data_IF_896352691426
#
_entry.id   IF_896352691426
#
_cell.length_a   1.000
_cell.length_b   1.000
_cell.length_c   1.000
_cell.angle_alpha   90.00
_cell.angle_beta   90.00
_cell.angle_gamma   90.00
#
_symmetry.space_group_name_H-M   'P 1'
#
loop_
_entity.id
_entity.type
_entity.pdbx_description
1 polymer ?
#
# COMPACT_ATOMS: atom_id res chain seq x y z
N UNK A 1 -5.77 -18.93 -16.89
CA UNK A 1 -5.94 -18.52 -15.44
C UNK A 1 -6.57 -20.04 -14.95
N UNK A 2 -6.26 -19.81 -13.57
CA UNK A 2 -6.62 -20.85 -12.37
C UNK A 2 -7.92 -20.51 -11.79
N UNK A 3 -8.72 -21.29 -12.39
CA UNK A 3 -10.30 -21.13 -11.81
C UNK A 3 -10.21 -20.34 -10.32
N UNK A 4 -9.67 -21.28 -9.60
CA UNK A 4 -9.43 -20.52 -7.84
C UNK A 4 -8.63 -19.25 -8.03
N UNK A 5 -7.97 -18.92 -9.32
CA UNK A 5 -7.35 -17.67 -8.54
C UNK A 5 -8.43 -16.75 -9.17
N UNK A 6 -9.26 -16.98 -10.20
CA UNK A 6 -10.10 -15.76 -10.71
C UNK A 6 -11.53 -16.02 -9.46
N UNK A 7 -11.58 -16.69 -9.33
CA UNK A 7 -12.50 -16.68 -7.74
C UNK A 7 -12.12 -15.83 -6.47
N UNK A 8 -10.80 -16.03 -6.63
CA UNK A 8 -10.39 -15.53 -5.47
C UNK A 8 -10.13 -14.03 -5.30
N UNK A 9 -9.86 -13.42 -6.92
CA UNK A 9 -9.89 -11.99 -7.24
C UNK A 9 -11.06 -11.68 -7.26
N UNK A 10 -11.74 -12.05 -7.88
CA UNK A 10 -13.48 -11.43 -7.84
C UNK A 10 -14.14 -11.88 -6.12
N UNK A 11 -13.46 -12.52 -4.86
CA UNK A 11 -14.01 -11.91 -3.93
C UNK A 11 -13.71 -10.94 -3.20
N UNK A 12 -11.79 -11.17 -3.41
CA UNK A 12 -11.21 -9.85 -3.00
C UNK A 12 -11.63 -8.75 -3.60
N UNK A 13 -12.13 -8.00 -4.68
CA UNK A 13 -12.85 -6.99 -5.25
C UNK A 13 -14.07 -6.54 -4.80
N UNK A 14 -15.12 -8.25 -4.33
CA UNK A 14 -16.54 -8.06 -4.02
C UNK A 14 -16.60 -7.37 -2.60
N UNK A 15 -15.68 -8.37 -1.48
CA UNK A 15 -15.98 -7.89 0.02
C UNK A 15 -15.91 -6.54 0.45
N UNK A 16 -14.77 -5.58 -0.24
CA UNK A 16 -14.69 -4.26 0.33
C UNK A 16 -15.79 -3.19 -0.35
N UNK A 17 -17.02 -3.71 -1.33
CA UNK A 17 -18.14 -3.10 -1.65
C UNK A 17 -19.61 -3.25 -0.80
N UNK A 18 -19.34 -4.27 -0.11
CA UNK A 18 -20.68 -4.48 0.76
C UNK A 18 -20.60 -5.01 2.41
N UNK A 19 -18.90 -4.81 2.89
CA UNK A 19 -18.53 -4.97 3.63
C UNK A 19 -17.81 -4.21 4.46
N UNK A 20 -17.99 -3.79 5.72
CA UNK A 20 -17.03 -3.04 6.15
C UNK A 20 -15.96 -3.59 7.88
N UNK A 21 -14.79 -2.55 7.98
CA UNK A 21 -14.14 -3.21 9.01
C UNK A 21 -14.43 -4.33 9.87
N UNK A 22 -15.79 -4.05 10.61
CA UNK A 22 -16.58 -4.95 11.31
C UNK A 22 -17.35 -5.96 10.82
N UNK A 23 -17.60 -6.12 10.04
CA UNK A 23 -17.89 -7.35 9.17
C UNK A 23 -16.97 -8.43 8.80
N UNK A 24 -15.57 -7.39 8.32
CA UNK A 24 -14.66 -8.26 8.04
C UNK A 24 -13.72 -9.15 9.36
N UNK A 25 -13.54 -8.56 10.50
CA UNK A 25 -13.07 -8.97 11.74
C UNK A 25 -14.03 -10.12 12.12
N UNK A 26 -15.52 -9.81 12.06
CA UNK A 26 -16.71 -11.20 12.03
C UNK A 26 -16.41 -12.08 11.42
N UNK A 27 -16.01 -12.08 9.99
CA UNK A 27 -15.76 -13.00 8.92
C UNK A 27 -14.38 -14.04 9.54
N UNK A 28 -13.50 -13.15 9.91
CA UNK A 28 -12.53 -13.94 10.36
C UNK A 28 -12.31 -14.72 11.46
N UNK A 29 -13.10 -14.23 12.82
CA UNK A 29 -13.25 -14.72 13.55
C UNK A 29 -14.26 -15.91 13.29
N UNK A 30 -15.71 -15.77 13.00
CA UNK A 30 -16.37 -17.12 12.55
C UNK A 30 -15.20 -18.03 11.38
N UNK A 31 -14.29 -17.82 10.90
CA UNK A 31 -13.64 -18.78 10.08
C UNK A 31 -12.33 -19.05 11.04
N UNK A 32 -12.47 -18.76 12.15
CA UNK A 32 -10.92 -19.20 13.12
C UNK A 32 -9.80 -18.44 12.86
N UNK A 33 -9.65 -17.33 11.73
CA UNK A 33 -8.80 -16.83 11.50
C UNK A 33 -8.01 -15.93 12.27
N UNK A 34 -7.16 -16.10 13.03
CA UNK A 34 -6.59 -14.87 13.56
C UNK A 34 -6.81 -13.30 13.54
N UNK A 35 -7.42 -12.33 14.16
CA UNK A 35 -7.29 -10.94 13.58
C UNK A 35 -5.88 -10.74 12.93
N UNK A 36 -4.74 -10.98 13.55
CA UNK A 36 -3.11 -10.60 13.56
C UNK A 36 -3.04 -11.29 12.27
N UNK A 37 -3.14 -12.28 11.72
CA UNK A 37 -2.81 -12.33 10.50
C UNK A 37 -3.61 -11.63 9.40
N UNK A 38 -4.69 -11.05 9.28
CA UNK A 38 -4.64 -9.88 8.22
C UNK A 38 -5.16 -8.78 8.35
N UNK A 39 -5.01 -8.34 9.56
CA UNK A 39 -5.73 -6.87 10.56
C UNK A 39 -4.61 -6.43 10.88
N UNK A 40 -4.21 -4.85 10.19
CA UNK A 40 -3.38 -4.11 11.60
C UNK A 40 -3.97 -2.92 11.58
N UNK A 41 -3.66 -1.80 12.55
CA UNK A 41 -4.01 -0.45 12.10
C UNK A 41 -3.73 0.07 10.76
N UNK A 42 -4.30 1.09 10.26
CA UNK A 42 -4.34 1.93 8.83
C UNK A 42 -4.51 1.13 7.74
N UNK A 43 -3.97 -0.13 7.87
CA UNK A 43 -4.90 -0.84 6.05
C UNK A 43 -6.26 -0.42 5.77
N UNK A 44 -6.34 -0.17 4.31
CA UNK A 44 -7.08 0.19 3.60
C UNK A 44 -8.55 -1.15 3.60
N UNK A 45 -9.47 -0.75 3.05
CA UNK A 45 -10.56 -2.21 2.96
C UNK A 45 -9.95 -2.90 2.33
N UNK A 46 -9.41 -2.10 1.25
CA UNK A 46 -8.84 -3.28 -0.18
C UNK A 46 -7.77 -4.31 0.44
N UNK A 47 -7.26 -3.66 1.02
CA UNK A 47 -5.86 -4.50 1.70
C UNK A 47 -6.56 -5.37 2.42
N UNK A 48 -7.21 -5.35 3.82
CA UNK A 48 -7.76 -5.72 4.54
C UNK A 48 -8.75 -7.19 3.87
N UNK A 49 -9.22 -6.35 3.03
CA UNK A 49 -10.07 -8.00 2.68
C UNK A 49 -8.86 -8.67 1.36
N UNK A 50 -7.98 -8.26 1.04
CA UNK A 50 -6.68 -9.36 0.42
C UNK A 50 -6.11 -9.85 1.51
N UNK A 51 -5.99 -9.62 2.29
CA UNK A 51 -5.05 -10.45 3.01
C UNK A 51 -6.40 -11.29 3.50
N UNK A 52 -7.48 -10.77 4.06
CA UNK A 52 -8.23 -11.98 4.88
C UNK A 52 -8.78 -13.04 3.51
N UNK A 53 -9.07 -12.81 2.52
CA UNK A 53 -9.32 -13.24 1.16
C UNK A 53 -8.52 -14.50 0.99
N UNK A 54 -6.69 -14.06 0.88
CA UNK A 54 -5.74 -14.91 0.67
C UNK A 54 -5.49 -16.17 2.20
N UNK A 55 -5.52 -15.57 3.04
CA UNK A 55 -5.90 -16.35 4.42
C UNK A 55 -6.81 -17.48 4.27
N UNK A 56 -7.99 -17.08 3.97
CA UNK A 56 -9.45 -18.16 3.53
C UNK A 56 -8.33 -19.13 2.28
N UNK A 57 -8.12 -18.75 1.46
CA UNK A 57 -7.45 -19.60 0.31
C UNK A 57 -6.17 -20.54 0.60
N UNK A 58 -5.67 -20.19 1.57
CA UNK A 58 -4.39 -20.65 1.92
C UNK A 58 -4.47 -21.58 3.23
N UNK A 59 -5.76 -21.53 4.06
CA UNK A 59 -5.77 -22.78 4.99
C UNK A 59 -7.60 -23.50 4.41
N UNK A 60 -7.94 -23.66 2.94
CA UNK A 60 -8.82 -24.03 2.51
C UNK A 60 -10.00 -23.69 2.78
N UNK A 61 -10.35 -22.34 3.40
CA UNK A 61 -11.78 -22.05 4.12
C UNK A 61 -12.88 -21.48 3.20
N UNK A 62 -12.74 -21.66 1.66
CA UNK A 62 -13.21 -20.94 0.89
C UNK A 62 -15.18 -21.10 0.92
N UNK A 63 -15.08 -22.73 1.04
CA UNK A 63 -16.86 -22.98 1.03
C UNK A 63 -17.15 -22.41 2.29
N UNK A 64 -16.71 -22.64 3.61
CA UNK A 64 -17.00 -21.79 5.23
C UNK A 64 -17.18 -20.49 4.63
N UNK A 65 -16.47 -19.34 4.00
CA UNK A 65 -16.96 -18.23 3.76
C UNK A 65 -17.78 -17.68 2.71
N UNK A 66 -18.51 -19.06 1.67
CA UNK A 66 -19.76 -18.59 0.82
C UNK A 66 -20.76 -18.83 2.07
N UNK A 67 -20.88 -19.85 3.21
CA UNK A 67 -22.14 -20.09 3.91
C UNK A 67 -22.50 -19.32 4.61
N UNK A 68 -20.72 -18.50 5.26
CA UNK A 68 -21.19 -17.54 6.07
C UNK A 68 -21.22 -16.46 5.46
N UNK A 69 -21.35 -15.85 4.24
CA UNK A 69 -21.59 -14.42 3.45
C UNK A 69 -23.36 -15.01 3.00
N UNK A 70 -24.04 -16.19 2.52
CA UNK A 70 -25.16 -16.42 2.19
C UNK A 70 -25.90 -16.67 3.14
N UNK A 71 -25.62 -17.34 4.96
CA UNK A 71 -26.34 -17.56 5.80
C UNK A 71 -26.19 -17.45 6.99
N UNK A 72 -25.21 -16.09 7.28
CA UNK A 72 -25.35 -15.59 8.42
C UNK A 72 -26.40 -14.23 8.22
N UNK A 73 -26.96 -14.21 9.70
CA UNK A 73 -28.09 -13.05 9.63
C UNK A 73 -27.08 -11.99 9.91
N UNK A 74 -26.12 -11.59 10.52
CA UNK A 74 -25.36 -10.02 10.68
C UNK A 74 -24.43 -9.88 9.70
N UNK A 75 -24.23 -10.92 8.71
CA UNK A 75 -23.19 -11.10 7.39
C UNK A 75 -23.78 -11.64 6.25
N UNK A 76 -25.21 -11.85 6.16
CA UNK A 76 -25.79 -11.64 5.08
C UNK A 76 -26.09 -10.31 4.29
N UNK A 77 -25.26 -10.15 3.11
CA UNK A 77 -25.69 -8.85 1.79
C UNK A 77 -26.11 -9.24 0.50
N UNK A 78 -25.14 -8.94 0.08
CA UNK A 78 -25.47 -9.58 -1.16
C UNK A 78 -24.67 -11.45 -1.65
N UNK A 79 -25.84 -12.43 -2.23
CA UNK A 79 -25.14 -13.70 -2.60
C UNK A 79 -24.23 -13.47 -4.41
N UNK A 80 -22.91 -12.83 -4.10
CA UNK A 80 -21.96 -12.74 -5.20
C UNK A 80 -21.40 -13.82 -5.77
N UNK A 81 -21.46 -15.09 -4.66
CA UNK A 81 -20.50 -16.13 -5.43
C UNK A 81 -21.01 -17.01 -6.49
N UNK A 82 -22.63 -16.92 -6.14
CA UNK A 82 -23.45 -17.92 -7.33
C UNK A 82 -23.15 -17.63 -9.22
N UNK A 83 -22.98 -16.30 -9.31
CA UNK A 83 -22.77 -16.13 -10.65
C UNK A 83 -21.51 -15.21 -11.02
N UNK A 84 -20.48 -15.99 -10.97
CA UNK A 84 -19.16 -14.89 -11.78
C UNK A 84 -19.70 -13.80 -13.34
N UNK A 85 -20.19 -12.93 -13.28
CA UNK A 85 -19.95 -12.10 -14.10
C UNK A 85 -19.45 -12.47 -15.31
N UNK A 86 -19.91 -13.11 -16.53
CA UNK A 86 -18.99 -13.28 -17.75
C UNK A 86 -18.03 -12.37 -18.30
N UNK A 87 -18.18 -11.43 -18.07
CA UNK A 87 -16.78 -9.85 -17.87
C UNK A 87 -15.95 -10.00 -17.03
N UNK A 88 -15.88 -10.78 -16.12
CA UNK A 88 -14.79 -10.99 -15.26
C UNK A 88 -13.75 -11.76 -15.82
N UNK A 89 -13.89 -12.84 -16.42
CA UNK A 89 -13.06 -14.01 -16.80
C UNK A 89 -12.36 -13.64 -18.30
N UNK A 90 -12.37 -11.82 -18.44
CA UNK A 90 -11.70 -11.71 -19.67
C UNK A 90 -11.29 -10.29 -18.71
N UNK A 91 -11.22 -9.77 -17.30
CA UNK A 91 -10.48 -9.00 -16.67
C UNK A 91 -9.22 -9.48 -16.63
N UNK A 92 -8.75 -8.16 -16.62
CA UNK A 92 -7.59 -8.01 -15.89
C UNK A 92 -7.36 -8.84 -14.83
N UNK A 93 -5.89 -9.55 -14.53
CA UNK A 93 -6.01 -10.09 -13.12
C UNK A 93 -5.67 -8.95 -12.01
N UNK A 94 -6.46 -9.12 -10.79
CA UNK A 94 -6.21 -8.27 -9.71
C UNK A 94 -4.96 -7.40 -9.50
N UNK A 95 -3.65 -8.28 -9.48
CA UNK A 95 -2.38 -8.18 -9.35
C UNK A 95 -2.06 -7.16 -10.26
N UNK A 96 -2.67 -7.26 -11.64
CA UNK A 96 -2.05 -6.58 -12.80
C UNK A 96 -2.28 -4.88 -12.55
N UNK A 97 -3.94 -4.94 -12.40
CA UNK A 97 -5.13 -3.58 -12.16
C UNK A 97 -3.87 -2.70 -11.54
N UNK A 98 -4.00 -3.43 -10.01
CA UNK A 98 -3.27 -2.78 -8.57
C UNK A 98 -2.33 -2.57 -9.12
N UNK A 99 -1.09 -3.28 -9.63
CA UNK A 99 0.24 -2.52 -10.58
C UNK A 99 -0.23 -1.86 -11.07
N UNK A 100 -1.07 -1.59 -12.36
CA UNK A 100 -1.36 -0.17 -13.04
C UNK A 100 -2.18 0.47 -12.54
N UNK A 101 -2.42 0.57 -11.54
CA UNK A 101 -2.91 1.88 -10.75
C UNK A 101 -1.68 2.53 -10.21
N UNK A 102 -0.67 1.61 -8.91
CA UNK A 102 0.46 2.10 -8.76
C UNK A 102 1.17 2.39 -9.06
N UNK A 103 1.54 2.03 -10.63
CA UNK A 103 2.24 2.33 -12.00
C UNK A 103 1.82 4.23 -12.35
N UNK A 104 0.95 3.90 -12.59
CA UNK A 104 0.25 5.48 -12.74
C UNK A 104 0.40 6.23 -11.86
N UNK A 105 -0.14 6.12 -10.35
CA UNK A 105 0.09 6.92 -9.25
C UNK A 105 2.13 7.60 -9.26
N UNK A 106 2.80 6.76 -8.84
CA UNK A 106 4.07 7.30 -9.19
C UNK A 106 4.53 8.24 -9.90
N UNK A 107 4.25 7.63 -11.25
CA UNK A 107 4.19 8.06 -12.80
C UNK A 107 4.16 9.71 -12.57
N UNK A 108 2.80 9.70 -11.84
CA UNK A 108 2.11 11.39 -11.99
C UNK A 108 2.66 12.11 -10.95
N UNK A 109 3.03 11.41 -9.54
CA UNK A 109 3.51 11.67 -8.54
C UNK A 109 5.27 12.57 -9.23
N UNK A 110 5.39 11.95 -9.51
CA UNK A 110 7.06 12.17 -10.12
C UNK A 110 7.13 13.60 -10.80
N UNK A 111 6.01 13.16 -11.88
CA UNK A 111 5.99 14.23 -12.30
C UNK A 111 5.63 15.82 -11.91
N UNK A 112 4.51 15.40 -11.10
CA UNK A 112 4.16 16.68 -10.15
C UNK A 112 5.51 17.24 -9.22
N UNK A 113 6.08 16.28 -8.59
CA UNK A 113 7.74 16.60 -7.89
C UNK A 113 8.50 17.33 -8.61
N UNK A 114 8.65 17.17 -9.78
CA UNK A 114 9.37 17.29 -11.00
C UNK A 114 9.14 19.30 -11.00
N UNK A 115 8.04 19.43 -10.92
CA UNK A 115 8.23 20.69 -11.12
C UNK A 115 8.33 21.75 -9.47
N UNK A 116 8.09 21.12 -8.57
CA UNK A 116 9.21 21.63 -6.88
C UNK A 116 10.32 21.89 -7.00
N UNK A 117 11.16 21.54 -8.64
CA UNK A 117 12.56 22.20 -8.00
C UNK A 117 12.62 22.61 -9.51
N UNK A 118 13.36 23.73 -9.53
CA UNK A 118 14.26 24.29 -11.01
C UNK A 118 15.20 24.04 -11.12
N UNK A 119 16.28 23.67 -10.37
CA UNK A 119 18.03 22.88 -10.35
C UNK A 119 17.97 21.43 -10.72
N UNK A 120 18.63 21.33 -11.32
CA UNK A 120 19.22 19.75 -11.44
C UNK A 120 20.12 19.93 -10.70
N UNK A 121 20.11 18.48 -9.83
CA UNK A 121 21.16 17.99 -8.75
C UNK A 121 21.45 16.57 -9.10
N UNK A 122 22.90 16.26 -8.93
CA UNK A 122 23.43 14.82 -9.32
C UNK A 122 22.55 13.90 -8.45
N UNK A 123 22.18 12.47 -9.56
CA UNK A 123 21.94 11.16 -8.69
C UNK A 123 22.97 11.12 -7.60
N UNK A 124 22.06 10.94 -7.07
CA UNK A 124 22.83 9.86 -5.41
C UNK A 124 22.79 8.43 -5.18
N UNK A 125 24.00 8.15 -5.06
CA UNK A 125 24.20 6.64 -4.96
C UNK A 125 23.41 5.72 -4.26
N UNK A 126 22.58 4.85 -4.34
CA UNK A 126 22.04 3.82 -3.52
C UNK A 126 22.46 3.27 -2.38
N UNK A 127 22.33 4.01 -1.15
CA UNK A 127 23.22 3.33 -0.13
C UNK A 127 22.98 1.87 0.34
N UNK A 128 23.81 0.92 0.47
CA UNK A 128 23.58 -0.70 1.11
C UNK A 128 22.20 0.08 1.92
N UNK A 129 21.61 -1.27 1.96
CA UNK A 129 20.13 -1.17 2.72
C UNK A 129 20.74 -1.62 3.99
N UNK A 130 20.58 -1.11 5.49
CA UNK A 130 20.65 -1.48 6.76
C UNK A 130 19.37 -2.31 6.91
N UNK A 131 19.18 -3.55 7.51
CA UNK A 131 17.77 -4.10 8.11
C UNK A 131 16.77 -3.56 8.30
N UNK A 132 15.55 -2.75 7.32
CA UNK A 132 14.25 -2.01 7.30
C UNK A 132 13.79 -1.72 8.56
N UNK A 133 13.73 -2.82 9.24
CA UNK A 133 12.86 -2.22 10.77
C UNK A 133 14.52 -1.89 11.73
N UNK A 134 15.33 -2.41 11.51
CA UNK A 134 16.67 -1.72 12.64
C UNK A 134 16.64 -0.10 12.14
N UNK A 135 16.57 0.39 11.02
CA UNK A 135 16.86 1.55 10.41
C UNK A 135 15.34 2.06 10.99
N UNK A 136 14.19 1.97 10.94
CA UNK A 136 13.34 2.83 11.93
C UNK A 136 13.28 2.84 12.87
N UNK A 137 13.74 1.50 13.86
CA UNK A 137 13.58 2.06 14.89
C UNK A 137 15.06 2.92 15.52
N UNK A 138 16.07 2.23 14.70
CA UNK A 138 17.39 2.92 15.73
C UNK A 138 18.20 3.95 14.75
N UNK A 139 17.96 4.47 13.74
CA UNK A 139 18.70 5.40 12.74
C UNK A 139 17.48 6.51 12.58
N UNK A 140 16.38 6.28 12.22
CA UNK A 140 15.13 6.83 12.04
C UNK A 140 14.78 7.62 13.20
N UNK A 141 14.46 6.69 14.22
CA UNK A 141 14.09 7.01 15.12
C UNK A 141 12.68 7.89 15.39
N UNK A 142 11.60 6.73 14.66
CA UNK A 142 10.25 7.37 13.98
C UNK A 142 9.76 6.45 15.61
N UNK A 143 8.45 6.70 15.80
CA UNK A 143 7.89 6.02 16.90
C UNK A 143 6.73 4.81 16.16
N UNK A 144 6.23 4.45 16.79
CA UNK A 144 6.32 2.64 17.18
C UNK A 144 4.89 2.54 16.29
N UNK A 145 4.04 3.51 16.03
CA UNK A 145 2.96 3.59 14.88
C UNK A 145 3.48 3.43 13.53
N UNK A 146 4.05 4.44 13.11
CA UNK A 146 5.00 5.07 11.79
C UNK A 146 5.62 3.71 11.48
N UNK A 147 6.37 2.75 12.48
CA UNK A 147 7.45 1.39 12.30
C UNK A 147 6.53 0.38 11.99
N UNK A 148 5.02 0.55 13.05
CA UNK A 148 4.22 -0.79 12.68
C UNK A 148 3.47 -0.73 11.44
N UNK A 149 3.00 0.81 10.93
CA UNK A 149 2.63 0.71 9.34
C UNK A 149 3.97 0.61 8.32
N UNK A 150 5.30 0.76 9.01
CA UNK A 150 5.81 0.47 7.71
C UNK A 150 6.30 -1.08 7.81
N UNK A 151 6.02 -1.71 8.79
CA UNK A 151 6.13 -2.93 8.46
C UNK A 151 5.54 -3.76 7.75
N UNK A 152 4.13 -3.15 8.17
CA UNK A 152 2.70 -3.80 7.28
C UNK A 152 2.96 -3.57 6.12
N UNK A 153 3.24 -2.04 5.55
CA UNK A 153 2.81 -2.24 3.96
C UNK A 153 4.45 -2.59 3.21
N UNK A 154 5.90 -3.08 3.73
CA UNK A 154 6.97 -2.88 3.13
C UNK A 154 6.83 -4.12 2.12
N UNK A 155 6.36 -4.88 2.35
CA UNK A 155 6.44 -6.04 1.06
C UNK A 155 5.16 -5.81 0.53
N UNK A 156 3.88 -5.32 0.23
CA UNK A 156 3.12 -5.03 -0.39
C UNK A 156 3.62 -3.89 -1.67
N UNK A 157 4.61 -3.18 -0.88
CA UNK A 157 5.04 -1.80 -1.84
C UNK A 157 5.96 -2.32 -2.88
N UNK A 158 7.07 -3.25 -2.11
CA UNK A 158 8.40 -3.90 -3.20
C UNK A 158 7.34 -4.53 -3.90
N UNK A 159 6.65 -5.41 -3.93
CA UNK A 159 5.84 -6.28 -4.66
C UNK A 159 4.98 -5.41 -5.94
N UNK A 160 4.36 -4.19 -5.36
CA UNK A 160 3.55 -3.80 -6.16
C UNK A 160 5.07 -3.26 -7.26
N UNK A 161 5.95 -2.09 -6.86
CA UNK A 161 6.70 -1.91 -7.64
C UNK A 161 7.40 -3.11 -8.46
N UNK A 162 7.77 -4.29 -8.14
CA UNK A 162 8.47 -4.91 -9.00
C UNK A 162 7.34 -5.65 -9.93
N UNK A 163 6.48 -5.69 -10.18
CA UNK A 163 4.77 -5.81 -10.96
C UNK A 163 4.89 -4.57 -11.56
N UNK A 164 5.02 -3.38 -11.11
CA UNK A 164 4.87 -2.13 -11.67
C UNK A 164 5.74 -1.79 -12.85
N UNK A 165 6.86 -2.25 -12.56
CA UNK A 165 8.21 -2.29 -12.92
C UNK A 165 8.32 -3.18 -14.63
N UNK A 166 7.32 -4.63 -14.57
CA UNK A 166 7.03 -5.62 -15.55
C UNK A 166 5.98 -4.85 -16.76
N UNK A 167 4.84 -4.25 -15.99
CA UNK A 167 4.35 -3.43 -16.77
C UNK A 167 4.58 -2.17 -17.60
N UNK A 168 6.37 -1.79 -17.86
CA UNK A 168 6.72 -0.97 -18.31
C UNK A 168 6.99 0.42 -17.30
N UNK A 169 6.56 0.63 -16.56
CA UNK A 169 6.89 1.77 -15.76
C UNK A 169 8.00 1.55 -14.61
N UNK A 170 9.31 1.63 -15.55
CA UNK A 170 10.56 2.04 -14.69
C UNK A 170 11.09 3.06 -14.17
N UNK A 171 10.26 4.36 -14.08
CA UNK A 171 10.85 5.41 -13.56
C UNK A 171 10.54 5.57 -11.78
N UNK A 172 10.60 4.39 -11.03
CA UNK A 172 10.08 4.53 -9.68
C UNK A 172 11.62 4.60 -9.09
N UNK A 173 12.98 4.66 -9.65
CA UNK A 173 13.93 4.52 -8.68
C UNK A 173 14.19 6.14 -8.63
N UNK A 174 13.62 7.21 -10.13
CA UNK A 174 13.97 8.43 -9.90
C UNK A 174 13.28 8.75 -8.98
N UNK A 175 11.95 8.24 -8.73
CA UNK A 175 11.01 9.07 -7.69
C UNK A 175 11.83 9.01 -6.37
N UNK A 176 12.18 7.53 -5.98
CA UNK A 176 13.15 7.56 -4.82
C UNK A 176 13.91 8.46 -4.17
N UNK A 177 15.04 8.66 -5.33
CA UNK A 177 15.85 9.72 -5.35
C UNK A 177 15.14 10.87 -5.38
N UNK A 178 14.39 11.52 -6.09
CA UNK A 178 13.89 12.85 -6.00
C UNK A 178 13.08 13.17 -4.91
N UNK A 179 12.17 12.33 -4.16
CA UNK A 179 11.87 12.19 -2.66
C UNK A 179 12.93 12.72 -1.51
N UNK A 180 14.16 11.96 -2.11
CA UNK A 180 15.72 11.97 -0.98
C UNK A 180 16.16 13.26 -1.19
N UNK A 181 15.98 13.69 -2.32
CA UNK A 181 16.21 15.65 -2.61
C UNK A 181 15.42 16.31 -2.00
N UNK A 182 13.95 16.51 -2.20
CA UNK A 182 13.05 17.19 -1.49
C UNK A 182 13.25 17.02 0.11
N UNK A 183 13.43 16.03 0.55
CA UNK A 183 13.57 15.90 2.22
C UNK A 183 14.82 16.65 2.72
N UNK A 184 15.68 16.23 2.13
CA UNK A 184 17.22 16.72 2.31
C UNK A 184 17.29 17.90 1.98
N UNK A 185 16.73 19.39 0.96
CA UNK A 185 16.86 20.37 0.63
C UNK A 185 16.11 20.78 0.66
N UNK A 186 14.45 20.61 1.19
CA UNK A 186 13.45 21.36 1.07
C UNK A 186 13.11 21.11 2.75
N UNK A 187 12.92 19.90 3.21
CA UNK A 187 12.14 19.61 4.45
C UNK A 187 12.80 19.89 5.38
N UNK A 188 14.67 19.51 5.22
CA UNK A 188 15.29 19.67 6.73
C UNK A 188 15.89 21.26 6.51
N UNK A 189 15.73 21.64 5.79
CA UNK A 189 16.08 23.34 5.69
C UNK A 189 14.73 24.00 6.31
N UNK A 190 13.58 23.39 6.20
CA UNK A 190 12.73 24.17 7.13
C UNK A 190 12.31 23.33 8.44
N UNK A 191 12.65 21.80 8.69
CA UNK A 191 12.60 21.19 9.65
C UNK A 191 13.61 20.20 9.92
N UNK A 192 14.86 21.27 10.95
CA UNK A 192 16.19 20.42 10.98
C UNK A 192 16.36 19.78 11.81
N UNK A 193 17.05 18.86 11.48
CA UNK A 193 16.93 17.18 12.11
C UNK A 193 17.56 17.44 13.65
N UNK A 194 17.98 18.40 14.15
CA UNK A 194 18.43 18.66 15.35
C UNK A 194 17.12 19.19 16.18
N UNK A 195 16.47 20.26 15.70
CA UNK A 195 15.38 20.22 16.08
C UNK A 195 14.39 19.59 16.40
N UNK A 196 14.07 18.63 15.48
CA UNK A 196 12.38 18.26 14.85
C UNK A 196 12.47 16.84 14.86
N UNK A 197 11.62 15.98 15.91
CA UNK A 197 11.55 15.07 15.86
C UNK A 197 11.64 14.52 14.36
N UNK A 198 11.93 13.35 14.22
CA UNK A 198 11.71 12.37 12.82
C UNK A 198 10.63 11.88 12.41
N UNK A 199 9.09 11.70 13.40
CA UNK A 199 7.93 11.71 13.59
C UNK A 199 7.51 12.62 12.80
N UNK A 200 7.60 13.82 13.09
CA UNK A 200 7.14 15.37 12.83
C UNK A 200 7.81 15.38 11.48
N UNK A 201 8.64 15.39 11.30
CA UNK A 201 9.56 15.51 9.86
C UNK A 201 8.76 14.61 8.75
N UNK A 202 8.80 13.34 9.34
CA UNK A 202 7.54 11.80 8.25
C UNK A 202 6.35 12.65 8.13
N UNK A 203 5.70 13.20 8.92
CA UNK A 203 4.08 13.91 8.68
C UNK A 203 4.08 15.07 7.67
N UNK A 204 5.28 15.54 7.95
CA UNK A 204 5.94 17.12 6.91
C UNK A 204 6.17 16.49 5.45
N UNK A 205 6.72 14.99 5.60
CA UNK A 205 6.64 14.74 3.87
C UNK A 205 5.66 14.33 3.55
N UNK A 206 5.27 13.49 3.72
CA UNK A 206 3.50 12.91 4.18
C UNK A 206 2.95 13.88 3.38
N UNK A 207 2.51 14.91 3.58
CA UNK A 207 2.01 15.97 3.27
C UNK A 207 2.52 16.85 2.43
N UNK A 208 3.97 16.88 2.02
CA UNK A 208 4.23 17.29 0.69
C UNK A 208 3.71 16.39 -0.21
N UNK A 209 3.69 15.45 -0.46
CA UNK A 209 3.93 14.14 -1.37
C UNK A 209 2.70 14.17 -1.53
N UNK A 210 1.45 14.20 0.05
CA UNK A 210 0.10 13.86 -0.59
C UNK A 210 -0.44 15.42 -1.52
N UNK A 211 0.05 16.48 -1.26
CA UNK A 211 -0.64 17.60 -1.71
C UNK A 211 0.17 17.49 -3.21
N UNK A 212 1.25 16.92 -3.68
CA UNK A 212 1.47 17.03 -5.06
C UNK A 212 0.40 16.21 -6.14
N UNK A 213 -0.11 15.30 -5.27
CA UNK A 213 -1.14 14.17 -5.93
C UNK A 213 -2.54 14.76 -6.46
N UNK A 214 -2.53 14.72 -7.57
CA UNK A 214 -4.08 15.45 -8.48
C UNK A 214 -5.22 14.58 -7.56
N UNK A 215 -6.06 15.94 -7.84
CA UNK A 215 -7.59 15.65 -7.31
C UNK A 215 -8.31 14.21 -8.09
N UNK A 216 -7.97 14.18 -8.89
CA UNK A 216 -8.76 13.45 -9.62
C UNK A 216 -8.19 11.84 -9.12
N UNK A 217 -6.92 11.87 -8.87
CA UNK A 217 -6.37 10.45 -8.59
C UNK A 217 -6.97 10.26 -7.07
N UNK A 218 -6.72 11.27 -6.22
CA UNK A 218 -7.60 11.16 -4.87
C UNK A 218 -8.90 10.42 -4.74
N UNK A 219 -9.55 10.83 -5.55
CA UNK A 219 -11.04 10.30 -6.27
C UNK A 219 -11.16 9.24 -6.16
N UNK A 220 -10.56 8.55 -7.37
CA UNK A 220 -10.66 7.43 -8.23
C UNK A 220 -9.42 6.18 -7.28
N UNK A 221 -8.67 6.39 -6.22
CA UNK A 221 -7.91 5.86 -5.49
C UNK A 221 -7.84 5.67 -4.16
N UNK A 222 -8.27 4.62 -3.39
CA UNK A 222 -8.81 4.11 -2.39
C UNK A 222 -7.56 4.11 -1.46
N UNK A 223 -6.54 3.52 -2.25
CA UNK A 223 -5.47 2.84 -1.68
C UNK A 223 -4.06 4.44 -1.69
N UNK A 224 -4.96 5.41 -2.17
CA UNK A 224 -4.03 6.43 -1.62
C UNK A 224 -2.86 6.80 -0.90
N UNK A 225 -3.35 6.76 0.52
CA UNK A 225 -2.58 7.30 1.46
C UNK A 225 -1.23 5.81 1.85
N UNK A 226 -2.03 4.33 1.54
CA UNK A 226 -1.10 3.48 0.93
C UNK A 226 -0.01 3.63 0.53
N UNK A 227 -0.08 4.12 -0.61
CA UNK A 227 1.25 4.67 -1.75
C UNK A 227 1.94 5.74 -1.01
N UNK A 228 1.36 6.50 -0.86
CA UNK A 228 2.31 7.56 -0.29
C UNK A 228 3.22 7.36 1.31
N UNK A 229 2.28 6.44 2.08
CA UNK A 229 3.37 6.08 2.82
C UNK A 229 4.24 5.04 2.21
N UNK A 230 3.55 4.35 1.43
CA UNK A 230 4.46 3.03 1.11
C UNK A 230 5.65 3.60 0.07
N UNK A 231 5.85 4.63 -0.92
CA UNK A 231 6.78 5.03 -1.47
C UNK A 231 7.44 6.02 -0.33
N UNK A 232 7.70 6.92 1.17
CA UNK A 232 8.10 7.28 1.87
C UNK A 232 9.22 6.03 2.57
N UNK A 233 8.18 4.62 3.23
CA UNK A 233 9.13 3.90 3.85
C UNK A 233 9.91 3.06 2.71
N UNK A 234 9.67 2.69 1.20
CA UNK A 234 10.43 2.12 0.70
C UNK A 234 12.21 3.18 0.56
N UNK A 235 11.92 4.55 0.16
CA UNK A 235 12.60 5.70 0.28
C UNK A 235 13.75 5.75 1.49
N UNK A 236 12.67 5.20 2.98
CA UNK A 236 13.96 5.16 3.68
C UNK A 236 14.74 3.16 3.82
N UNK A 237 14.00 2.62 3.51
CA UNK A 237 14.47 1.66 3.11
C UNK A 237 15.97 1.36 2.38
N UNK A 238 15.64 2.30 1.41
CA UNK A 238 16.86 2.66 0.18
C UNK A 238 18.22 3.83 1.31
N UNK A 239 17.64 4.16 2.08
CA UNK A 239 18.82 5.28 2.59
C UNK A 239 19.19 6.42 2.11
N UNK A 240 17.60 6.56 1.45
CA UNK A 240 17.83 8.10 0.78
C UNK A 240 17.64 9.43 1.80
N UNK A 241 16.36 9.03 2.70
CA UNK A 241 16.25 10.22 3.91
C UNK A 241 15.83 8.99 5.52
N UNK A 242 16.30 10.10 6.79
CA UNK A 242 16.34 9.62 7.62
C UNK A 242 17.19 8.79 8.23
N UNK A 243 18.74 9.24 8.17
CA UNK A 243 19.56 8.28 8.28
C UNK A 243 20.69 8.88 9.30
N UNK A 244 20.24 9.36 10.35
CA UNK A 244 20.71 10.29 11.65
C UNK A 244 20.75 8.65 12.44
#
# INVERSE_FOLDING_TARGET
MDMQLIEKDYVIRTIPKYYNNMDIKSIGRKLDIPEGDFYADRLTMSILSDKLVERVFQLSKYEDLKSIINEDSDLKRINFFNDLPKDYYSSDPLDNVKAKSFGKFYTTLLSQLDNLEEKDFDESELIEPVKFEEKMRHKAKLNEDIINGGIALKNDIVSLRKRANALDYSSYDKLLQRIGRIYRNILCSQYPEDEVLSSIRYRKLYNVLYSCVPDEIKEDCEDIDMYVEGIIYDTIAHCLIFNK
#
